data_IF_046596982397
#
_entry.id   IF_046596982397
#
_cell.length_a   1.000
_cell.length_b   1.000
_cell.length_c   1.000
_cell.angle_alpha   90.00
_cell.angle_beta   90.00
_cell.angle_gamma   90.00
#
_symmetry.space_group_name_H-M   'P 1'
#
loop_
_entity.id
_entity.type
_entity.pdbx_description
1 polymer ?
#
# COMPACT_ATOMS: atom_id res chain seq x y z
N UNK A 1 -39.61 2.68 10.33
CA UNK A 1 -39.09 2.24 9.19
C UNK A 1 -37.96 3.00 8.83
N UNK A 2 -36.84 2.64 10.10
CA UNK A 2 -35.60 2.90 10.32
C UNK A 2 -34.39 2.59 9.25
N UNK A 3 -34.01 3.97 9.10
CA UNK A 3 -32.91 3.97 7.88
C UNK A 3 -32.10 3.56 8.09
N UNK A 4 -31.64 2.03 7.75
CA UNK A 4 -30.15 1.51 7.89
C UNK A 4 -29.37 1.72 6.53
N UNK A 5 -29.89 2.59 5.38
CA UNK A 5 -29.36 2.92 3.95
C UNK A 5 -27.66 3.62 4.35
N UNK A 6 -27.91 4.62 5.09
CA UNK A 6 -27.03 5.55 4.74
C UNK A 6 -25.83 4.88 5.52
N UNK A 7 -25.79 3.72 6.39
CA UNK A 7 -24.26 3.02 7.05
C UNK A 7 -23.75 2.06 6.25
N UNK A 8 -24.74 0.88 5.69
CA UNK A 8 -24.20 0.15 4.24
C UNK A 8 -23.38 1.02 3.11
N UNK A 9 -24.37 2.32 2.48
CA UNK A 9 -23.48 2.59 1.65
C UNK A 9 -21.63 2.93 2.37
N UNK A 10 -21.44 3.49 2.69
CA UNK A 10 -20.50 3.90 3.71
C UNK A 10 -19.12 3.27 3.58
N UNK A 11 -19.78 1.99 4.25
CA UNK A 11 -19.15 0.55 4.16
C UNK A 11 -18.58 0.00 2.80
N UNK A 12 -19.62 0.13 1.80
CA UNK A 12 -19.11 0.15 0.69
C UNK A 12 -18.13 0.22 0.01
N UNK A 13 -18.49 1.79 0.33
CA UNK A 13 -17.61 2.81 -0.49
C UNK A 13 -16.10 2.32 0.12
N UNK A 14 -16.23 2.78 1.74
CA UNK A 14 -14.35 1.96 2.66
C UNK A 14 -13.40 0.51 1.67
N UNK A 15 -14.62 0.12 1.42
CA UNK A 15 -14.16 -1.78 0.89
C UNK A 15 -13.67 -1.42 -0.43
N UNK A 16 -14.63 -0.82 -1.52
CA UNK A 16 -13.96 -0.55 -2.85
C UNK A 16 -12.66 0.56 -2.48
N UNK A 17 -12.48 1.66 -1.60
CA UNK A 17 -11.71 2.36 -1.96
C UNK A 17 -10.31 1.14 -0.91
N UNK A 18 -10.28 0.62 -0.41
CA UNK A 18 -9.40 -0.07 0.27
C UNK A 18 -8.80 -1.73 -1.09
N UNK A 19 -9.76 -2.12 -1.59
CA UNK A 19 -9.71 -2.61 -2.73
C UNK A 19 -8.89 -1.96 -3.99
N UNK A 20 -9.17 -0.66 -4.04
CA UNK A 20 -8.30 0.06 -5.09
C UNK A 20 -6.80 0.13 -5.16
N UNK A 21 -6.52 0.13 -3.41
CA UNK A 21 -5.15 0.75 -2.64
C UNK A 21 -4.79 -1.36 -2.67
N UNK A 22 -5.21 -2.17 -2.67
CA UNK A 22 -4.76 -3.59 -2.62
C UNK A 22 -4.54 -3.98 -4.02
N UNK A 23 -5.11 -3.55 -5.20
CA UNK A 23 -4.90 -3.39 -6.21
C UNK A 23 -3.45 -2.72 -7.06
N UNK A 24 -3.56 -1.71 -6.19
CA UNK A 24 -2.77 -0.74 -6.67
C UNK A 24 -1.00 -1.22 -6.28
N UNK A 25 -1.22 -1.77 -5.18
CA UNK A 25 0.10 -2.97 -4.88
C UNK A 25 0.39 -3.70 -5.10
N UNK A 26 -0.82 -4.94 -5.64
CA UNK A 26 -0.33 -6.15 -6.71
C UNK A 26 0.23 -5.62 -7.47
N UNK A 27 -0.06 -4.72 -8.01
CA UNK A 27 0.51 -3.82 -9.66
C UNK A 27 1.72 -3.63 -9.36
N UNK A 28 2.05 -3.28 -8.49
CA UNK A 28 3.69 -2.67 -8.08
C UNK A 28 4.38 -3.93 -7.54
N UNK A 29 3.90 -4.81 -6.88
CA UNK A 29 4.28 -5.90 -6.62
C UNK A 29 5.16 -6.85 -7.86
N UNK A 30 3.63 -6.84 -8.39
CA UNK A 30 3.30 -7.84 -10.48
C UNK A 30 5.11 -7.16 -11.34
N UNK A 31 5.42 -6.21 -10.62
CA UNK A 31 6.57 -5.08 -11.48
C UNK A 31 8.08 -6.11 -11.53
N UNK A 32 8.04 -6.19 -9.96
CA UNK A 32 9.26 -7.03 -9.77
C UNK A 32 9.52 -9.22 -9.47
N UNK A 33 7.88 -9.35 -9.05
CA UNK A 33 7.38 -10.53 -8.85
C UNK A 33 6.85 -11.45 -10.09
N UNK A 34 6.39 -10.58 -11.49
CA UNK A 34 5.03 -10.91 -11.86
C UNK A 34 5.92 -12.01 -13.27
N UNK A 35 5.90 -12.56 -14.45
CA UNK A 35 6.20 -13.18 -15.41
C UNK A 35 7.11 -12.36 -15.99
N UNK A 36 7.56 -11.47 -16.16
CA UNK A 36 8.08 -10.68 -16.95
C UNK A 36 9.27 -9.88 -15.60
N UNK A 37 9.62 -10.08 -14.26
CA UNK A 37 10.20 -9.93 -13.21
C UNK A 37 11.89 -9.83 -13.86
N UNK A 38 12.11 -10.85 -14.91
CA UNK A 38 13.40 -10.91 -14.92
C UNK A 38 13.61 -10.28 -16.12
N UNK A 39 13.29 -9.13 -16.67
CA UNK A 39 13.38 -8.06 -18.03
C UNK A 39 13.30 -6.73 -16.95
N UNK A 40 12.41 -6.33 -15.92
CA UNK A 40 12.47 -5.60 -15.45
C UNK A 40 13.78 -4.55 -15.55
N UNK A 41 13.66 -3.00 -15.47
CA UNK A 41 14.71 -2.27 -15.78
C UNK A 41 14.28 -1.61 -14.47
N UNK A 42 15.39 -0.79 -13.35
CA UNK A 42 15.06 0.24 -12.33
C UNK A 42 14.14 1.69 -13.31
N UNK A 43 14.46 1.64 -14.61
CA UNK A 43 14.02 2.84 -15.13
C UNK A 43 12.45 2.38 -15.37
N UNK A 44 12.10 1.01 -14.90
CA UNK A 44 10.70 0.88 -15.21
C UNK A 44 9.54 0.92 -13.73
N UNK A 45 10.60 1.13 -12.45
CA UNK A 45 10.56 1.63 -11.37
C UNK A 45 10.04 3.40 -11.32
N UNK A 46 10.96 3.94 -12.16
CA UNK A 46 11.09 5.10 -11.98
C UNK A 46 9.69 5.77 -12.97
N UNK A 47 9.53 5.17 -14.00
CA UNK A 47 8.63 5.31 -14.60
C UNK A 47 7.35 5.57 -13.67
N UNK A 48 7.40 4.40 -13.05
CA UNK A 48 6.19 4.12 -12.19
C UNK A 48 5.82 4.96 -11.15
N UNK A 49 6.71 5.32 -10.69
CA UNK A 49 7.26 6.75 -9.72
C UNK A 49 6.35 7.70 -10.11
N UNK A 50 6.91 8.16 -11.86
CA UNK A 50 5.99 9.71 -12.44
C UNK A 50 4.88 9.29 -12.42
N UNK A 51 4.27 8.09 -13.17
CA UNK A 51 2.92 7.54 -13.30
C UNK A 51 2.04 7.51 -11.45
N UNK A 52 2.91 7.36 -10.90
CA UNK A 52 1.98 7.65 -9.27
C UNK A 52 2.27 9.30 -8.91
N UNK A 53 3.03 10.17 -9.71
CA UNK A 53 2.56 11.55 -9.32
C UNK A 53 1.67 12.06 -10.29
N UNK A 54 1.78 11.66 -11.27
CA UNK A 54 0.34 11.73 -12.48
C UNK A 54 -0.84 11.63 -11.63
N UNK A 55 -0.97 10.39 -10.97
CA UNK A 55 -2.20 10.15 -10.45
C UNK A 55 -2.47 11.00 -9.11
N UNK A 56 -2.03 11.21 -8.81
CA UNK A 56 -2.06 12.47 -7.50
C UNK A 56 -1.83 13.75 -7.63
N UNK A 57 -1.62 14.06 -8.99
CA UNK A 57 -2.01 15.48 -9.66
C UNK A 57 -3.04 15.26 -10.74
N UNK A 58 -4.11 14.18 -10.51
CA UNK A 58 -5.48 13.88 -11.42
C UNK A 58 -4.91 14.15 -12.90
N UNK A 59 -3.69 13.41 -13.70
CA UNK A 59 -3.63 12.68 -14.48
C UNK A 59 -3.54 10.92 -15.21
N UNK A 60 -4.55 10.71 -14.43
CA UNK A 60 -4.51 9.03 -15.00
C UNK A 60 -4.26 8.47 -16.16
N UNK A 61 -3.37 7.24 -15.95
CA UNK A 61 -3.52 7.13 -17.56
C UNK A 61 -4.08 5.43 -17.92
N UNK A 62 -4.62 5.25 -17.13
CA UNK A 62 -5.62 3.96 -17.09
C UNK A 62 -6.94 4.47 -16.32
N UNK A 63 -7.81 3.25 -16.41
CA UNK A 63 -8.78 2.80 -15.40
C UNK A 63 -8.30 3.02 -13.80
N UNK A 64 -7.57 1.75 -13.58
CA UNK A 64 -7.16 1.54 -12.50
C UNK A 64 -6.42 2.91 -11.58
N UNK A 65 -5.90 3.59 -12.59
CA UNK A 65 -5.04 4.83 -12.19
C UNK A 65 -6.15 5.96 -12.36
N UNK A 66 -7.34 6.11 -13.00
CA UNK A 66 -8.24 6.93 -12.58
C UNK A 66 -9.06 6.26 -11.35
N UNK A 67 -9.72 5.24 -10.84
CA UNK A 67 -10.29 5.14 -9.71
C UNK A 67 -9.12 5.25 -8.50
N UNK A 68 -7.66 5.16 -8.68
CA UNK A 68 -6.54 5.91 -7.31
C UNK A 68 -7.06 6.91 -7.41
N UNK A 69 -6.66 7.50 -8.68
CA UNK A 69 -7.01 8.76 -8.67
C UNK A 69 -7.78 9.61 -8.29
N UNK A 70 -9.14 8.87 -8.10
CA UNK A 70 -10.24 9.20 -7.50
C UNK A 70 -10.62 9.10 -6.22
N UNK A 71 -9.73 7.98 -5.55
CA UNK A 71 -9.76 8.00 -4.13
C UNK A 71 -8.77 8.77 -3.82
N UNK A 72 -7.57 8.94 -3.66
CA UNK A 72 -7.24 10.08 -3.54
C UNK A 72 -6.91 11.37 -3.54
N UNK A 73 -8.08 11.96 -4.01
CA UNK A 73 -8.90 13.29 -4.24
C UNK A 73 -9.80 13.23 -2.90
N UNK A 74 -10.66 11.95 -2.93
CA UNK A 74 -11.48 12.30 -1.49
C UNK A 74 -10.99 11.86 -0.36
N UNK A 75 -10.15 11.29 -0.03
CA UNK A 75 -9.38 11.01 1.31
C UNK A 75 -7.94 11.97 1.25
N UNK A 76 -7.12 12.42 2.80
CA UNK A 76 -6.69 13.26 2.70
C UNK A 76 -5.31 11.83 2.99
N UNK A 77 -5.06 10.88 2.06
CA UNK A 77 -3.92 10.03 1.65
C UNK A 77 -2.66 10.83 0.91
N UNK A 78 -1.72 10.52 2.28
CA UNK A 78 -0.09 11.20 1.75
C UNK A 78 0.73 10.33 0.78
N UNK A 79 1.20 10.68 -0.32
CA UNK A 79 1.76 10.24 -1.47
C UNK A 79 2.99 9.21 -0.96
N UNK A 80 3.96 9.82 0.58
CA UNK A 80 4.76 9.00 0.59
C UNK A 80 4.97 7.80 0.46
N UNK A 81 3.98 6.69 1.58
CA UNK A 81 3.78 5.72 1.67
C UNK A 81 4.20 4.76 0.18
N UNK A 82 3.08 5.74 -0.72
CA UNK A 82 3.41 4.81 -2.03
C UNK A 82 4.68 4.87 -3.24
N UNK A 83 5.93 6.00 -2.67
CA UNK A 83 6.96 6.43 -2.75
C UNK A 83 7.63 5.27 -2.18
N UNK A 84 7.59 4.82 -0.98
CA UNK A 84 8.15 4.03 0.02
C UNK A 84 8.03 2.81 -0.80
N UNK A 85 6.81 2.44 -0.61
CA UNK A 85 6.42 1.16 -1.64
C UNK A 85 7.08 0.52 -2.79
N UNK A 86 7.72 2.20 -3.61
CA UNK A 86 8.29 1.59 -4.70
C UNK A 86 9.60 1.66 -4.82
N UNK A 87 10.06 2.34 -3.42
CA UNK A 87 11.33 2.31 -2.66
C UNK A 87 11.89 0.48 -2.73
N UNK A 88 10.44 0.14 -1.60
CA UNK A 88 10.84 -1.33 -1.80
C UNK A 88 10.96 -2.30 -2.50
N UNK A 89 10.25 -1.65 -3.36
CA UNK A 89 10.87 -2.92 -5.07
C UNK A 89 11.98 -2.40 -5.80
N UNK A 90 12.31 -1.21 -5.63
CA UNK A 90 14.04 -1.06 -5.82
C UNK A 90 15.12 -1.73 -4.89
N UNK A 91 14.45 -2.48 -3.42
CA UNK A 91 15.35 -3.06 -3.24
C UNK A 91 15.53 -4.57 -3.11
N UNK A 92 14.04 -5.00 -4.02
CA UNK A 92 13.62 -6.31 -4.60
C UNK A 92 14.79 -6.85 -5.46
N UNK A 93 14.97 -5.48 -6.53
CA UNK A 93 16.04 -5.81 -7.71
C UNK A 93 17.28 -6.14 -7.88
N UNK A 94 17.66 -6.07 -6.06
CA UNK A 94 19.45 -5.65 -5.92
C UNK A 94 19.66 -6.58 -4.71
N UNK A 95 18.57 -6.77 -3.95
CA UNK A 95 19.02 -7.81 -2.58
C UNK A 95 18.30 -8.90 -2.67
N UNK A 96 19.08 -9.73 -2.40
CA UNK A 96 18.61 -11.51 -2.07
C UNK A 96 18.97 -12.17 -0.65
N UNK A 97 19.32 -11.24 -0.35
CA UNK A 97 19.68 -11.72 1.58
C UNK A 97 19.76 -10.28 2.20
N UNK A 98 18.91 -10.23 3.83
CA UNK A 98 18.78 -9.72 4.26
C UNK A 98 20.25 -9.88 5.39
N UNK A 99 21.34 -8.88 5.96
CA UNK A 99 22.28 -9.39 6.92
C UNK A 99 21.69 -9.48 8.62
N UNK A 100 20.57 -8.71 8.91
CA UNK A 100 20.14 -8.41 10.07
C UNK A 100 18.74 -8.34 10.20
N UNK A 101 18.32 -8.00 11.35
CA UNK A 101 16.75 -7.61 11.54
C UNK A 101 16.44 -6.81 11.10
N UNK A 102 17.21 -5.22 11.57
CA UNK A 102 16.79 -3.64 10.77
C UNK A 102 16.41 -4.01 9.35
N UNK A 103 17.53 -4.57 8.81
CA UNK A 103 16.86 -4.43 7.59
C UNK A 103 15.91 -5.21 6.86
N UNK A 104 15.77 -6.48 7.53
CA UNK A 104 14.73 -7.26 7.32
C UNK A 104 13.17 -6.50 7.75
N UNK A 105 13.46 -5.67 8.57
CA UNK A 105 12.11 -4.96 9.49
C UNK A 105 12.08 -3.70 8.45
N UNK A 106 13.15 -2.53 7.85
CA UNK A 106 12.95 -1.83 7.01
C UNK A 106 12.13 -2.55 5.61
N UNK A 107 12.53 -3.63 5.36
CA UNK A 107 12.00 -4.28 4.45
C UNK A 107 10.18 -4.52 3.96
N UNK A 108 9.78 -4.83 5.38
CA UNK A 108 8.30 -5.22 5.82
C UNK A 108 7.93 -4.09 5.62
N UNK A 109 8.52 -3.04 6.60
CA UNK A 109 7.93 -1.41 6.14
C UNK A 109 7.72 -1.34 5.02
N UNK A 110 8.98 -0.98 4.00
CA UNK A 110 8.56 -0.97 2.48
C UNK A 110 7.16 -1.42 1.82
N UNK A 111 7.30 -2.66 2.33
CA UNK A 111 5.94 -3.62 0.84
C UNK A 111 4.72 -4.03 1.96
N UNK A 112 4.42 -3.97 3.30
CA UNK A 112 3.22 -3.92 3.87
C UNK A 112 2.91 -2.55 4.79
N UNK A 113 4.14 -2.44 6.14
CA UNK A 113 3.86 -1.40 6.53
C UNK A 113 3.15 -0.21 5.78
N UNK A 114 3.63 0.19 4.93
CA UNK A 114 3.08 1.18 3.87
C UNK A 114 1.90 1.00 3.83
N UNK A 115 1.51 -0.24 2.96
CA UNK A 115 -0.34 -0.48 2.72
C UNK A 115 -1.23 -0.03 3.75
N UNK A 116 -0.71 -0.20 5.17
CA UNK A 116 -1.19 0.24 6.55
C UNK A 116 -1.41 1.61 6.15
N UNK A 117 -0.28 2.18 6.24
CA UNK A 117 0.04 3.78 5.92
C UNK A 117 -1.39 4.04 5.21
N UNK A 118 -1.34 3.72 3.74
CA UNK A 118 -2.34 4.46 2.99
C UNK A 118 -3.76 3.87 3.19
N UNK A 119 -3.93 2.84 4.43
CA UNK A 119 -5.29 2.71 4.07
C UNK A 119 -5.90 3.52 5.34
N UNK A 120 -5.48 3.89 6.16
CA UNK A 120 -5.61 4.44 7.78
C UNK A 120 -6.50 5.69 7.10
N UNK A 121 -6.28 6.53 6.36
CA UNK A 121 -6.92 7.68 5.71
C UNK A 121 -8.48 7.27 5.60
N UNK A 122 -8.64 6.20 4.40
CA UNK A 122 -9.70 5.82 4.27
C UNK A 122 -11.14 5.10 5.31
N UNK A 123 -9.74 4.31 5.91
CA UNK A 123 -10.56 3.66 6.93
C UNK A 123 -11.09 5.01 7.86
N UNK A 124 -10.62 5.46 7.98
CA UNK A 124 -10.89 7.20 9.55
C UNK A 124 -10.68 6.37 10.57
N UNK A 125 -10.84 7.57 11.50
CA UNK A 125 -10.62 7.14 12.80
C UNK A 125 -11.87 7.39 13.47
N UNK A 126 -12.68 6.63 14.52
CA UNK A 126 -14.19 6.80 15.03
C UNK A 126 -14.24 8.33 15.80
N UNK A 127 -15.13 9.23 15.76
CA UNK A 127 -14.66 10.17 16.45
C UNK A 127 -15.19 10.11 18.04
N UNK A 128 -15.28 8.66 18.54
CA UNK A 128 -15.51 8.57 19.87
C UNK A 128 -14.27 7.94 20.79
N UNK A 129 -12.79 7.76 19.43
CA UNK A 129 -11.74 7.33 19.53
C UNK A 129 -11.24 7.75 20.48
N UNK A 130 -10.44 7.12 21.59
CA UNK A 130 -9.56 7.40 22.43
C UNK A 130 -7.94 7.76 22.30
N UNK A 131 -7.52 7.03 21.33
CA UNK A 131 -6.52 6.91 20.54
C UNK A 131 -6.17 7.91 19.78
N UNK A 132 -5.28 8.98 19.62
CA UNK A 132 -4.62 10.00 19.26
C UNK A 132 -4.40 9.58 17.58
N UNK A 133 -4.65 10.17 16.61
CA UNK A 133 -4.40 10.03 15.19
C UNK A 133 -2.55 8.96 15.00
N UNK A 134 -1.83 9.20 15.19
CA UNK A 134 -0.19 8.74 15.83
C UNK A 134 -0.46 7.44 16.14
N UNK A 135 -1.11 6.94 17.53
CA UNK A 135 -1.26 5.69 17.84
C UNK A 135 -1.84 5.15 17.21
N UNK A 136 -2.89 5.27 15.99
CA UNK A 136 -3.63 4.80 14.74
C UNK A 136 -2.36 4.45 13.98
N UNK A 137 -2.09 5.25 13.39
CA UNK A 137 -1.03 4.94 12.61
C UNK A 137 0.34 4.42 13.03
N UNK A 138 0.85 4.17 13.73
CA UNK A 138 1.92 3.66 14.50
C UNK A 138 1.32 1.87 14.61
N UNK A 139 -0.07 1.53 15.33
CA UNK A 139 -0.81 0.53 15.04
C UNK A 139 -1.19 -0.01 13.62
N UNK A 140 -1.71 0.40 12.31
CA UNK A 140 -1.69 0.01 11.18
C UNK A 140 0.23 -0.38 10.77
N UNK A 141 0.74 0.69 11.00
CA UNK A 141 2.15 0.42 10.64
C UNK A 141 2.80 -1.15 10.90
N UNK A 142 2.46 -0.93 12.31
CA UNK A 142 2.70 -2.22 13.10
C UNK A 142 2.24 -3.63 12.99
N UNK A 143 0.78 -3.65 12.37
CA UNK A 143 -0.34 -4.94 12.05
C UNK A 143 0.96 -4.80 10.46
N UNK A 144 0.87 -4.34 9.61
CA UNK A 144 1.20 -4.16 8.26
C UNK A 144 2.92 -5.00 8.31
N UNK A 145 3.64 -4.93 9.32
CA UNK A 145 5.04 -5.11 9.28
C UNK A 145 4.93 -6.62 10.04
N UNK A 146 3.93 -7.17 10.81
CA UNK A 146 3.67 -7.98 11.55
C UNK A 146 3.05 -9.00 10.68
N UNK A 147 2.23 -8.74 10.02
CA UNK A 147 1.71 -9.69 8.91
C UNK A 147 2.95 -10.19 8.18
N UNK A 148 3.38 -9.11 7.84
CA UNK A 148 5.14 -9.79 6.31
C UNK A 148 5.78 -10.54 6.89
N UNK A 149 6.16 -9.92 8.45
CA UNK A 149 7.11 -11.23 8.91
C UNK A 149 6.45 -12.50 9.21
N UNK A 150 5.15 -12.85 9.41
CA UNK A 150 4.34 -13.76 9.61
C UNK A 150 4.45 -14.39 8.60
N UNK A 151 3.79 -14.06 7.05
CA UNK A 151 4.12 -14.62 6.10
C UNK A 151 6.04 -14.68 5.30
N UNK A 152 6.64 -14.38 5.92
CA UNK A 152 8.14 -14.45 5.44
C UNK A 152 8.07 -16.17 6.29
N UNK A 153 7.59 -15.88 7.95
CA UNK A 153 8.03 -17.46 8.31
C UNK A 153 7.13 -18.33 7.80
N UNK A 154 5.73 -17.99 7.67
CA UNK A 154 5.18 -19.11 6.80
C UNK A 154 5.85 -20.03 5.95
N UNK A 155 6.54 -18.83 4.66
CA UNK A 155 6.89 -19.31 3.31
C UNK A 155 8.57 -19.88 3.31
N UNK A 156 9.02 -20.11 4.53
CA UNK A 156 10.11 -20.77 5.03
C UNK A 156 10.66 -21.84 4.33
N UNK A 157 11.20 -22.67 3.70
CA UNK A 157 11.18 -23.96 2.84
C UNK A 157 10.27 -23.75 1.73
N UNK A 158 9.50 -22.90 1.66
CA UNK A 158 8.53 -23.25 0.19
C UNK A 158 9.67 -23.08 -1.19
N UNK A 159 10.32 -23.82 -1.45
CA UNK A 159 11.02 -23.78 -2.76
C UNK A 159 11.15 -24.88 -3.65
#
# INVERSE_FOLDING_TARGET
>A
MWSITPYIYIYIYIYIYIYIFVVWCKRTDELVDGPNASHITPKALDRWEQRLCDVFEGRPYDMYDAALSHTVSNYPVDIQPFKDMINGMRLDLRKARYNNFDELYLYCYYVAGTVGLMSVPVMGIAPDSKASTEIVYNAALALGIANQLTNILRDVGEK
#
